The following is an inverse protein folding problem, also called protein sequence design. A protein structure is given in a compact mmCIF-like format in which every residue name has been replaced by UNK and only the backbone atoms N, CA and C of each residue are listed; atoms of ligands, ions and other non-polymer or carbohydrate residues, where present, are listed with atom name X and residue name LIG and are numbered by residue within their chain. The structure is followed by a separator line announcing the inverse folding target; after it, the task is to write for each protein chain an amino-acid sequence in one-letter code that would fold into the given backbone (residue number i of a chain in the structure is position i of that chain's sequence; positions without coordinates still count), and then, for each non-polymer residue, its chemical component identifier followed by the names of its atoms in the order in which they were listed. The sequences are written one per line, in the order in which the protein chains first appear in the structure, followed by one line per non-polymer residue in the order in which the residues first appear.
data_IF_950684380837
#
_entry.id   IF_950684380837
#
_cell.length_a   1.000
_cell.length_b   1.000
_cell.length_c   1.000
_cell.angle_alpha   90.00
_cell.angle_beta   90.00
_cell.angle_gamma   90.00
#
_symmetry.space_group_name_H-M   'P 1'
#
loop_
_entity.id
_entity.type
_entity.pdbx_description
1 polymer ?
#
# COMPACT_ATOMS: atom_id res chain seq x y z
N UNK A 1 -7.14 -1.17 40.66
CA UNK A 1 -6.87 -0.90 39.72
C UNK A 1 -7.92 -1.04 38.35
N UNK A 2 -8.79 0.02 38.32
CA UNK A 2 -9.92 0.57 37.29
C UNK A 2 -9.17 1.21 35.87
N UNK A 3 -8.07 0.33 34.76
CA UNK A 3 -7.79 0.84 33.52
C UNK A 3 -9.11 1.58 33.18
N UNK A 4 -8.85 3.28 32.90
CA UNK A 4 -10.15 4.28 32.36
C UNK A 4 -9.90 3.07 30.78
N UNK A 5 -11.25 3.70 30.07
CA UNK A 5 -11.73 3.86 29.19
C UNK A 5 -10.62 3.78 28.00
N UNK A 6 -10.07 5.23 28.40
CA UNK A 6 -9.15 5.71 27.52
C UNK A 6 -8.01 4.46 27.26
N UNK A 7 -6.94 3.97 28.29
CA UNK A 7 -5.91 3.23 28.70
C UNK A 7 -6.51 1.29 28.07
N UNK A 8 -7.79 1.01 28.30
CA UNK A 8 -8.03 -0.23 27.43
C UNK A 8 -8.30 0.30 26.13
N UNK A 9 -8.53 1.24 25.42
CA UNK A 9 -8.73 1.29 23.88
C UNK A 9 -7.48 1.62 23.12
N UNK A 10 -6.28 1.98 23.84
CA UNK A 10 -5.34 2.29 23.63
C UNK A 10 -4.28 1.01 23.78
N UNK A 11 -4.84 0.66 24.44
CA UNK A 11 -4.21 -1.30 24.45
C UNK A 11 -5.03 -2.09 23.72
N UNK A 12 -5.84 -1.91 23.18
CA UNK A 12 -7.07 -2.58 22.05
C UNK A 12 -6.18 -2.05 20.69
N UNK A 13 -6.06 -1.01 20.23
CA UNK A 13 -5.41 -0.66 19.12
C UNK A 13 -3.69 -0.56 19.34
N UNK A 14 -3.21 -0.87 20.23
CA UNK A 14 -1.56 -1.97 19.85
C UNK A 14 -2.36 -2.91 19.75
N UNK A 15 -3.07 -3.79 20.43
CA UNK A 15 -2.91 -5.07 19.83
C UNK A 15 -3.36 -5.56 18.88
N UNK A 16 -4.27 -4.96 18.40
CA UNK A 16 -5.19 -4.79 16.67
C UNK A 16 -4.16 -4.48 15.85
N UNK A 17 -3.38 -3.38 15.91
CA UNK A 17 -1.77 -3.06 15.27
C UNK A 17 -1.03 -3.78 14.80
N UNK A 18 -0.20 -4.10 16.38
CA UNK A 18 0.36 -5.02 16.12
C UNK A 18 0.25 -6.73 16.08
N UNK A 19 -0.80 -6.97 15.86
CA UNK A 19 -1.83 -8.08 15.78
C UNK A 19 -1.36 -8.32 14.02
N UNK A 20 -2.11 -7.35 13.41
CA UNK A 20 -2.12 -7.42 11.76
C UNK A 20 -0.63 -7.48 11.38
N UNK A 21 0.60 -6.98 12.19
CA UNK A 21 1.92 -7.51 11.31
C UNK A 21 2.69 -8.67 11.73
N UNK A 22 1.79 -9.01 13.01
CA UNK A 22 2.28 -10.94 13.37
C UNK A 22 1.78 -11.29 12.11
N UNK A 23 0.16 -11.43 11.81
CA UNK A 23 -0.40 -11.77 10.75
C UNK A 23 -0.01 -11.88 9.60
N UNK A 24 0.52 -11.04 9.28
CA UNK A 24 1.38 -10.58 8.30
C UNK A 24 2.86 -10.88 7.83
N UNK A 25 3.68 -11.31 8.74
CA UNK A 25 4.95 -12.12 9.29
C UNK A 25 4.39 -13.57 8.61
N UNK A 26 3.39 -13.82 9.77
CA UNK A 26 3.01 -15.19 9.24
C UNK A 26 2.34 -15.89 7.74
N UNK A 27 1.68 -15.01 7.71
CA UNK A 27 1.25 -14.96 5.96
C UNK A 27 2.55 -14.95 5.00
N UNK A 28 3.99 -14.01 5.24
CA UNK A 28 4.87 -14.59 4.78
C UNK A 28 5.60 -15.44 5.10
N UNK A 29 6.04 -15.90 5.91
CA UNK A 29 5.91 -16.89 6.23
C UNK A 29 5.33 -18.67 5.60
N UNK A 30 4.46 -18.52 5.92
CA UNK A 30 3.71 -19.44 5.59
C UNK A 30 3.38 -19.87 3.80
N UNK A 31 3.72 -18.35 2.83
CA UNK A 31 3.19 -18.40 1.45
C UNK A 31 3.76 -19.05 0.70
N UNK A 32 5.06 -19.57 1.02
CA UNK A 32 5.80 -21.06 0.20
C UNK A 32 5.11 -22.52 0.60
N UNK A 33 4.48 -22.49 1.95
CA UNK A 33 4.35 -24.04 2.23
C UNK A 33 3.17 -24.35 2.47
N UNK A 34 2.05 -23.42 2.78
CA UNK A 34 0.68 -23.08 2.99
C UNK A 34 -0.19 -21.81 2.43
N UNK A 35 -0.56 -21.38 1.25
CA UNK A 35 -0.50 -20.58 0.61
C UNK A 35 -2.46 -20.25 1.25
N UNK A 36 -2.85 -21.34 1.42
CA UNK A 36 -4.31 -21.01 1.98
C UNK A 36 -4.42 -20.03 3.40
N UNK A 37 -3.59 -21.13 3.99
CA UNK A 37 -3.37 -20.51 5.94
C UNK A 37 -2.94 -19.16 5.57
N UNK A 38 -1.61 -18.80 4.64
CA UNK A 38 -1.17 -17.42 4.00
C UNK A 38 -1.96 -16.15 3.69
N UNK A 39 -2.89 -16.58 2.70
CA UNK A 39 -3.98 -16.17 2.06
C UNK A 39 -5.23 -15.74 3.39
N UNK A 40 -5.06 -16.56 4.08
CA UNK A 40 -6.61 -16.50 5.27
C UNK A 40 -5.40 -15.57 6.09
N UNK A 41 -4.95 -15.58 6.50
CA UNK A 41 -3.60 -14.49 7.67
C UNK A 41 -3.76 -13.01 6.61
N UNK A 42 -3.23 -13.08 5.70
CA UNK A 42 -3.24 -11.91 4.92
C UNK A 42 -4.50 -11.50 4.93
N UNK A 43 -5.48 -12.09 4.65
CA UNK A 43 -6.97 -11.30 4.11
C UNK A 43 -7.37 -10.82 5.86
N UNK A 44 -7.49 -11.69 6.61
CA UNK A 44 -7.47 -10.79 8.21
C UNK A 44 -6.53 -10.32 8.85
N UNK A 45 -5.45 -9.88 8.17
CA UNK A 45 -4.35 -8.63 8.34
C UNK A 45 -4.94 -7.64 7.72
N UNK A 46 -5.73 -7.40 6.63
CA UNK A 46 -5.84 -6.30 5.91
C UNK A 46 -7.43 -5.93 6.47
N UNK A 47 -7.99 -6.86 6.96
CA UNK A 47 -9.61 -6.33 7.40
C UNK A 47 -8.71 -5.59 9.24
N UNK A 48 -8.02 -6.12 9.43
CA UNK A 48 -7.77 -5.62 11.05
C UNK A 48 -7.04 -3.99 10.53
N UNK A 49 -6.34 -4.10 9.51
CA UNK A 49 -5.74 -2.84 8.99
C UNK A 49 -7.30 -1.65 8.87
N UNK A 50 -8.21 -1.89 8.10
CA UNK A 50 -9.05 -1.22 7.56
C UNK A 50 -10.06 -0.88 9.34
N UNK A 51 -10.16 -2.02 9.92
CA UNK A 51 -10.63 -1.53 11.70
C UNK A 51 -10.12 -0.73 12.39
N UNK A 52 -8.81 -0.69 12.62
CA UNK A 52 -7.97 -0.12 12.96
C UNK A 52 -8.12 1.61 13.06
N UNK A 53 -7.69 1.99 11.37
CA UNK A 53 -7.94 3.32 11.03
C UNK A 53 -9.44 3.57 11.01
N UNK A 54 -10.48 2.73 11.35
CA UNK A 54 -12.09 2.99 11.41
C UNK A 54 -11.97 3.48 12.65
N UNK A 55 -11.58 3.48 13.91
CA UNK A 55 -11.74 3.16 15.36
C UNK A 55 -10.92 4.24 15.55
N UNK A 56 -9.84 4.45 15.03
CA UNK A 56 -8.75 5.85 15.16
C UNK A 56 -9.53 6.87 14.69
N UNK A 57 -10.27 7.34 13.57
CA UNK A 57 -11.13 8.30 13.80
C UNK A 57 -12.46 8.29 14.21
N UNK A 58 -12.69 7.45 14.25
CA UNK A 58 -14.19 7.23 15.45
C UNK A 58 -13.60 8.41 17.18
N UNK A 59 -12.53 7.71 17.09
CA UNK A 59 -11.77 8.08 18.73
C UNK A 59 -11.33 9.41 18.54
N UNK A 60 -10.86 9.47 18.11
CA UNK A 60 -9.79 11.17 17.42
C UNK A 60 -8.87 10.80 17.91
N UNK A 61 -8.09 9.78 17.82
CA UNK A 61 -6.96 9.22 18.01
C UNK A 61 -5.61 8.79 17.01
N UNK A 62 -6.16 9.58 15.72
CA UNK A 62 -5.54 9.79 14.45
C UNK A 62 -4.37 10.23 14.93
N UNK A 63 -2.55 9.67 14.58
CA UNK A 63 -1.73 9.96 15.00
C UNK A 63 -0.92 10.45 13.41
N UNK A 64 -0.06 11.08 13.37
CA UNK A 64 0.52 11.08 11.82
C UNK A 64 1.80 10.37 11.63
N UNK A 65 2.09 9.47 12.90
CA UNK A 65 3.36 8.66 12.95
C UNK A 65 2.51 7.11 12.78
N UNK A 66 1.22 6.96 13.71
CA UNK A 66 0.28 5.52 12.77
C UNK A 66 0.00 5.77 11.38
N UNK A 67 -0.36 6.76 11.00
CA UNK A 67 -0.76 7.15 9.44
C UNK A 67 0.55 6.78 8.92
N UNK A 68 1.67 6.95 8.93
CA UNK A 68 2.83 6.76 8.09
C UNK A 68 3.35 5.11 8.13
N UNK A 69 3.28 4.77 9.82
CA UNK A 69 3.43 3.26 10.28
C UNK A 69 2.41 2.26 9.01
N UNK A 70 1.20 2.75 8.89
CA UNK A 70 0.12 2.12 8.43
C UNK A 70 0.64 2.01 6.78
N UNK A 71 0.38 3.15 6.12
CA UNK A 71 0.89 2.87 4.73
C UNK A 71 2.66 2.12 4.51
N UNK A 72 3.29 2.21 5.77
CA UNK A 72 4.69 1.72 5.17
C UNK A 72 4.78 0.01 5.27
N UNK A 73 3.36 -0.45 6.56
CA UNK A 73 3.07 -1.99 6.31
C UNK A 73 2.31 -2.42 5.26
N UNK A 74 1.15 -1.75 5.11
CA UNK A 74 0.72 -2.00 3.58
C UNK A 74 1.63 -2.56 2.41
N UNK A 75 2.59 -1.36 2.22
CA UNK A 75 3.77 -1.63 1.12
C UNK A 75 4.57 -2.70 1.49
N UNK A 76 4.95 -2.83 2.53
CA UNK A 76 5.67 -4.18 2.75
C UNK A 76 4.41 -5.94 2.79
N UNK A 77 3.70 -5.62 2.83
CA UNK A 77 2.33 -6.79 2.61
C UNK A 77 2.51 -7.03 1.24
N UNK A 78 2.32 -5.86 0.64
CA UNK A 78 2.14 -6.22 -0.93
C UNK A 78 3.51 -6.52 -1.87
N UNK A 79 5.00 -6.10 -1.21
CA UNK A 79 6.24 -6.82 -1.34
C UNK A 79 5.77 -8.03 -1.03
N UNK A 80 5.77 -8.88 0.41
CA UNK A 80 5.57 -9.57 0.34
C UNK A 80 5.11 -11.27 -0.76
N UNK A 81 4.20 -10.54 -1.49
CA UNK A 81 3.20 -11.14 -2.56
C UNK A 81 4.27 -10.85 -3.28
N UNK A 82 4.73 -9.79 -3.96
CA UNK A 82 5.46 -9.65 -5.34
C UNK A 82 6.72 -10.41 -5.05
N UNK A 83 7.34 -10.83 -4.10
CA UNK A 83 8.50 -11.18 -3.89
C UNK A 83 8.55 -13.00 -3.61
N UNK A 84 7.21 -13.54 -3.36
CA UNK A 84 6.53 -14.79 -3.60
C UNK A 84 6.68 -15.38 -5.34
N UNK A 85 6.26 -14.68 -5.66
CA UNK A 85 5.95 -14.07 -7.28
C UNK A 85 7.02 -14.47 -8.03
N UNK A 86 8.01 -13.98 -7.60
CA UNK A 86 9.75 -13.98 -7.87
C UNK A 86 10.17 -15.38 -8.33
N UNK A 87 9.79 -15.99 -6.89
CA UNK A 87 10.19 -17.21 -6.66
C UNK A 87 9.83 -18.51 -8.11
N UNK A 88 8.15 -17.90 -8.04
CA UNK A 88 7.24 -18.11 -9.17
C UNK A 88 7.49 -18.29 -10.51
N UNK A 89 8.14 -17.18 -11.12
CA UNK A 89 7.68 -16.71 -11.82
C UNK A 89 9.76 -15.78 -12.07
N UNK A 90 10.51 -16.27 -12.28
CA UNK A 90 11.87 -15.65 -12.25
C UNK A 90 12.81 -15.28 -13.45
N UNK A 91 11.49 -15.08 -14.85
CA UNK A 91 11.51 -14.15 -15.87
C UNK A 91 11.21 -12.72 -15.74
N UNK A 92 10.35 -12.95 -15.03
CA UNK A 92 9.98 -11.66 -14.64
C UNK A 92 10.46 -10.81 -13.61
N UNK A 93 11.28 -11.51 -12.91
CA UNK A 93 12.15 -11.07 -11.66
C UNK A 93 12.10 -9.82 -11.69
N UNK A 94 13.20 -8.85 -12.31
CA UNK A 94 13.47 -7.30 -12.90
C UNK A 94 12.22 -6.63 -12.85
N UNK A 95 10.80 -7.16 -13.25
CA UNK A 95 9.42 -5.92 -13.59
C UNK A 95 9.01 -6.21 -12.27
N UNK A 96 8.91 -7.51 -11.26
CA UNK A 96 8.53 -7.58 -9.82
C UNK A 96 9.26 -6.67 -8.72
N UNK A 97 10.50 -6.65 -9.13
CA UNK A 97 11.81 -5.69 -8.44
C UNK A 97 11.60 -3.96 -8.86
N UNK A 98 11.28 -3.80 -9.57
CA UNK A 98 11.15 -2.44 -10.19
C UNK A 98 9.82 -2.03 -9.73
N UNK A 99 8.74 -2.83 -9.80
CA UNK A 99 7.39 -2.05 -8.99
C UNK A 99 7.61 -2.29 -7.75
N UNK A 100 8.27 -3.08 -6.77
CA UNK A 100 8.34 -2.45 -5.51
C UNK A 100 9.58 -1.66 -4.76
N UNK A 101 10.42 -1.24 -5.73
CA UNK A 101 11.09 -0.08 -5.60
C UNK A 101 10.54 0.89 -5.62
N UNK A 102 9.93 1.02 -6.96
CA UNK A 102 9.11 2.35 -7.37
C UNK A 102 7.31 2.49 -6.48
N UNK A 103 6.72 1.50 -5.71
CA UNK A 103 5.50 1.52 -5.20
C UNK A 103 6.11 2.43 -4.02
N UNK A 104 7.61 1.53 -3.01
CA UNK A 104 7.11 2.15 -1.70
C UNK A 104 8.01 3.43 -1.78
N UNK A 105 9.74 4.04 -3.08
CA UNK A 105 9.99 5.00 -3.02
C UNK A 105 8.63 6.34 -3.24
N UNK A 106 7.67 5.77 -4.05
CA UNK A 106 6.96 6.87 -4.60
C UNK A 106 5.90 7.20 -3.00
N UNK A 107 5.20 6.40 -2.66
CA UNK A 107 4.05 6.58 -1.24
C UNK A 107 5.33 7.36 -0.26
N UNK A 108 6.72 6.75 -0.08
CA UNK A 108 7.04 7.32 0.76
C UNK A 108 7.56 8.96 0.67
N UNK A 109 7.87 8.86 -0.51
CA UNK A 109 8.15 10.42 -0.99
C UNK A 109 6.68 11.39 -0.68
N UNK A 110 5.37 10.63 -1.34
CA UNK A 110 4.71 11.38 -1.67
C UNK A 110 3.80 11.68 -0.05
N UNK A 111 4.31 10.67 0.91
CA UNK A 111 3.50 11.11 2.28
C UNK A 111 5.04 12.03 2.86
N UNK A 112 5.97 11.88 3.02
CA UNK A 112 6.30 13.37 3.59
C UNK A 112 6.47 14.25 2.78
N UNK A 113 6.40 14.52 1.57
CA UNK A 113 5.83 15.75 0.80
C UNK A 113 4.31 16.28 1.86
N UNK A 114 3.58 15.69 1.69
CA UNK A 114 2.19 16.06 2.27
C UNK A 114 2.43 16.16 3.88
N UNK A 115 3.39 16.09 4.34
CA UNK A 115 3.61 15.98 6.00
C UNK A 115 3.96 17.10 6.15
N UNK A 116 5.21 17.51 5.30
CA UNK A 116 5.80 19.00 5.21
C UNK A 116 4.88 19.91 5.02
N UNK A 117 4.24 19.77 3.94
CA UNK A 117 2.97 20.56 3.57
C UNK A 117 1.72 21.01 4.43
N UNK A 118 2.23 20.84 5.59
CA UNK A 118 1.09 20.77 6.57
C UNK A 118 -0.32 19.58 6.77
N UNK A 119 -0.20 18.43 5.79
CA UNK A 119 -1.21 17.83 5.20
C UNK A 119 -1.60 16.81 6.47
N UNK A 120 -2.71 15.97 6.55
CA UNK A 120 -2.84 15.06 7.16
C UNK A 120 -2.35 13.70 6.96
N UNK A 121 -2.42 13.69 5.98
CA UNK A 121 -1.96 12.16 4.77
C UNK A 121 -1.97 12.44 3.63
N UNK A 122 -1.00 11.54 2.86
CA UNK A 122 -0.80 11.21 1.78
C UNK A 122 -1.65 11.06 0.44
N UNK A 123 -3.03 11.22 0.98
CA UNK A 123 -3.85 11.20 -0.13
C UNK A 123 -4.56 12.29 -0.62
N UNK A 124 -4.07 13.26 -0.03
CA UNK A 124 -4.81 14.82 -0.48
C UNK A 124 -3.64 15.32 -1.60
N UNK A 125 -4.11 15.32 -3.03
CA UNK A 125 -3.36 16.10 -3.85
C UNK A 125 -3.92 17.14 -4.60
N UNK A 126 -3.24 18.24 -4.82
CA UNK A 126 -3.67 19.49 -5.70
C UNK A 126 -4.42 19.45 -6.49
N UNK A 127 -5.14 20.51 -6.67
CA UNK A 127 -6.12 20.33 -7.32
C UNK A 127 -6.06 20.39 -9.17
N UNK A 128 -4.22 20.77 -9.36
CA UNK A 128 -4.33 20.73 -10.65
C UNK A 128 -3.91 19.60 -11.54
N UNK A 129 -4.22 18.45 -10.70
CA UNK A 129 -3.69 17.15 -11.57
C UNK A 129 -4.68 16.39 -12.23
N UNK A 130 -3.96 15.72 -13.37
CA UNK A 130 -4.96 15.23 -14.40
C UNK A 130 -5.79 14.03 -13.84
N UNK A 131 -7.20 14.02 -14.75
CA UNK A 131 -8.33 13.98 -14.72
C UNK A 131 -8.42 12.44 -14.18
N UNK A 132 -7.78 11.86 -14.36
CA UNK A 132 -7.12 10.12 -13.54
C UNK A 132 -6.92 10.23 -12.57
N UNK A 133 -6.11 11.27 -12.12
CA UNK A 133 -5.60 11.44 -10.68
C UNK A 133 -6.71 11.90 -9.73
N UNK A 134 -7.49 12.69 -10.27
CA UNK A 134 -8.69 13.61 -9.91
C UNK A 134 -9.53 12.22 -9.19
N UNK A 135 -10.18 11.26 -10.10
CA UNK A 135 -10.97 10.43 -9.90
C UNK A 135 -10.30 9.43 -8.99
N UNK A 136 -9.30 8.84 -9.12
CA UNK A 136 -8.60 7.92 -8.52
C UNK A 136 -8.54 8.37 -6.89
N UNK A 137 -8.20 9.79 -7.08
CA UNK A 137 -8.04 9.74 -5.06
C UNK A 137 -9.20 10.64 -4.81
N UNK A 138 -10.22 11.28 -5.48
CA UNK A 138 -11.37 12.05 -5.33
C UNK A 138 -12.79 10.98 -4.79
N UNK A 139 -12.64 9.81 -5.13
CA UNK A 139 -13.18 8.94 -4.94
C UNK A 139 -13.27 7.74 -4.06
N UNK A 140 -13.23 7.77 -2.94
CA UNK A 140 -13.10 6.81 -1.86
C UNK A 140 -13.05 5.37 -2.09
N UNK A 141 -14.10 5.43 -3.11
CA UNK A 141 -14.46 3.53 -3.49
C UNK A 141 -13.63 3.07 -4.43
N UNK A 142 -13.49 3.89 -5.58
CA UNK A 142 -12.76 3.89 -6.63
C UNK A 142 -11.45 3.74 -6.27
N UNK A 143 -10.54 4.55 -5.18
CA UNK A 143 -9.70 4.21 -4.81
C UNK A 143 -8.98 2.94 -3.68
N UNK A 144 -10.25 2.14 -2.97
CA UNK A 144 -10.19 1.19 -2.71
C UNK A 144 -10.70 -0.03 -3.12
N UNK A 145 -11.74 0.30 -3.89
CA UNK A 145 -11.83 -1.03 -5.19
C UNK A 145 -10.66 -1.46 -5.85
N UNK A 146 -9.72 -0.37 -6.28
CA UNK A 146 -8.25 -0.86 -7.14
C UNK A 146 -7.27 -1.09 -6.40
N UNK A 147 -7.22 -0.90 -5.05
CA UNK A 147 -6.52 -1.12 -4.24
C UNK A 147 -6.73 -3.09 -3.65
N UNK A 148 -8.05 -3.25 -3.37
CA UNK A 148 -8.63 -4.58 -3.02
C UNK A 148 -8.27 -5.30 -4.35
N UNK A 149 -8.86 -4.81 -5.75
CA UNK A 149 -8.55 -5.43 -6.58
C UNK A 149 -7.13 -6.40 -6.99
N UNK A 150 -5.91 -5.15 -6.71
CA UNK A 150 -4.22 -5.70 -7.38
C UNK A 150 -3.76 -6.41 -6.22
N UNK A 151 -4.59 -6.15 -4.35
CA UNK A 151 -3.92 -7.18 -3.60
C UNK A 151 -4.80 -8.72 -4.34
N UNK A 152 -5.66 -8.77 -4.43
CA UNK A 152 -6.34 -10.04 -4.77
C UNK A 152 -5.99 -10.62 -5.82
N UNK A 153 -5.82 -9.53 -7.36
CA UNK A 153 -4.84 -10.30 -8.24
C UNK A 153 -3.46 -11.13 -7.62
N UNK A 154 -3.19 -10.41 -6.92
CA UNK A 154 -1.66 -10.69 -6.47
C UNK A 154 -1.76 -11.66 -5.53
N UNK A 155 -2.38 -11.83 -4.82
CA UNK A 155 -2.95 -12.85 -3.75
C UNK A 155 -3.63 -14.26 -4.58
N UNK A 156 -4.11 -13.78 -5.55
CA UNK A 156 -4.59 -15.19 -6.34
C UNK A 156 -3.98 -15.88 -7.51
N UNK A 157 -2.17 -14.87 -7.76
CA UNK A 157 -1.62 -15.61 -8.30
C UNK A 157 -0.99 -16.80 -8.05
N UNK A 158 -0.64 -16.39 -6.53
CA UNK A 158 0.31 -16.82 -5.13
C UNK A 158 -0.56 -17.87 -5.49
N UNK A 159 -1.52 -18.21 -5.51
CA UNK A 159 -2.80 -19.29 -4.83
C UNK A 159 -2.76 -20.57 -5.29
N UNK A 160 -2.95 -19.95 -6.92
CA UNK A 160 -2.93 -20.64 -7.57
C UNK A 160 -2.09 -21.52 -8.66
N UNK A 161 -0.25 -20.76 -7.80
CA UNK A 161 0.88 -21.06 -8.60
C UNK A 161 0.72 -23.07 -7.67
N UNK A 162 0.38 -22.97 -6.45
CA UNK A 162 0.58 -23.93 -5.60
C UNK A 162 -0.31 -25.00 -6.02
N UNK A 163 -1.31 -24.76 -5.89
CA UNK A 163 -2.30 -25.36 -6.03
C UNK A 163 -2.31 -25.79 -7.59
N UNK A 164 -2.11 -26.95 -8.25
CA UNK A 164 -2.16 -28.07 -9.13
C UNK A 164 -3.37 -27.43 -10.02
N UNK A 165 -3.56 -26.09 -10.65
CA UNK A 165 -4.43 -25.69 -11.23
C UNK A 165 -3.89 -25.82 -13.10
N UNK A 166 -5.41 -26.22 -13.47
CA UNK A 166 -4.74 -26.32 -15.23
C UNK A 166 -4.36 -24.88 -15.64
N UNK A 167 -3.06 -25.13 -16.45
CA UNK A 167 -2.19 -24.22 -17.07
C UNK A 167 -2.87 -23.70 -17.91
N UNK A 168 -3.94 -23.77 -18.51
CA UNK A 168 -5.01 -22.99 -19.35
C UNK A 168 -5.50 -22.16 -18.94
N UNK A 169 -5.70 -21.80 -17.12
CA UNK A 169 -5.88 -20.68 -16.48
C UNK A 169 -4.80 -19.60 -16.34
N UNK A 170 -3.45 -20.50 -16.08
CA UNK A 170 -2.49 -19.84 -15.41
C UNK A 170 -1.73 -18.97 -16.83
N UNK A 171 -1.81 -19.25 -17.60
CA UNK A 171 -1.43 -18.23 -18.90
C UNK A 171 -1.93 -17.25 -18.82
N UNK A 172 -3.09 -16.75 -19.07
CA UNK A 172 -3.88 -15.52 -19.21
C UNK A 172 -3.38 -15.36 -17.67
N UNK A 173 -3.88 -15.32 -16.64
CA UNK A 173 -4.00 -14.87 -15.16
C UNK A 173 -2.99 -13.98 -14.95
N UNK A 174 -1.29 -14.81 -15.24
CA UNK A 174 -0.09 -13.69 -15.59
C UNK A 174 0.15 -13.00 -16.22
N UNK A 175 -0.39 -13.05 -17.71
CA UNK A 175 -0.17 -11.60 -18.34
C UNK A 175 -0.80 -10.66 -17.63
N UNK A 176 -2.29 -10.71 -17.56
CA UNK A 176 -3.39 -10.13 -17.18
C UNK A 176 -2.53 -9.02 -15.68
N UNK A 177 -1.82 -9.96 -14.48
CA UNK A 177 -0.79 -9.55 -13.72
C UNK A 177 0.32 -9.19 -13.89
N UNK A 178 0.74 -9.62 -15.08
CA UNK A 178 2.32 -8.57 -15.36
C UNK A 178 1.34 -7.39 -16.07
N UNK A 179 1.03 -7.12 -16.66
CA UNK A 179 0.47 -5.82 -17.27
C UNK A 179 -0.48 -4.80 -16.02
N UNK A 180 -1.03 -5.33 -15.55
CA UNK A 180 -1.65 -4.49 -14.28
C UNK A 180 -0.40 -4.08 -13.34
N UNK A 181 1.42 -4.97 -13.34
CA UNK A 181 2.02 -4.41 -12.54
C UNK A 181 2.90 -3.56 -13.25
N UNK A 182 2.92 -3.61 -14.63
CA UNK A 182 3.38 -2.56 -15.08
C UNK A 182 2.80 -1.26 -15.33
N UNK A 183 1.40 -1.10 -15.49
CA UNK A 183 0.79 -0.13 -15.48
C UNK A 183 0.65 0.30 -14.17
N UNK A 184 0.89 0.05 -12.99
CA UNK A 184 0.65 0.35 -11.57
C UNK A 184 2.30 1.13 -11.80
N UNK A 185 3.04 0.66 -11.80
CA UNK A 185 4.21 0.86 -11.75
C UNK A 185 4.81 2.29 -12.56
N UNK A 186 3.74 2.64 -14.04
CA UNK A 186 4.39 3.76 -14.65
C UNK A 186 3.67 4.60 -14.29
N UNK A 187 2.34 4.54 -13.52
CA UNK A 187 1.61 5.72 -12.77
C UNK A 187 2.17 5.90 -11.52
N UNK A 188 3.43 5.24 -11.12
CA UNK A 188 3.68 5.44 -9.36
C UNK A 188 5.29 6.53 -10.41
N UNK A 189 5.91 5.65 -11.39
CA UNK A 189 6.93 7.01 -11.77
C UNK A 189 6.41 8.29 -12.47
N UNK A 190 5.32 8.60 -12.81
CA UNK A 190 4.44 9.44 -13.05
C UNK A 190 3.89 10.62 -11.93
N UNK A 191 3.76 9.89 -10.74
CA UNK A 191 3.76 10.42 -9.34
C UNK A 191 5.02 10.87 -9.05
N UNK A 192 6.17 10.14 -8.91
CA UNK A 192 7.47 10.51 -8.56
C UNK A 192 7.81 11.77 -9.39
N UNK A 193 7.97 11.90 -10.40
CA UNK A 193 8.19 13.04 -11.39
C UNK A 193 7.20 14.23 -11.37
N UNK A 194 6.17 14.04 -10.81
CA UNK A 194 5.11 14.91 -10.85
C UNK A 194 5.35 15.81 -8.95
N UNK A 195 5.70 14.82 -8.11
CA UNK A 195 6.13 15.04 -6.50
C UNK A 195 7.50 16.16 -7.10
N UNK A 196 8.61 15.81 -7.58
CA UNK A 196 9.51 16.16 -7.61
C UNK A 196 9.61 17.66 -7.92
N UNK A 197 9.18 17.61 -9.51
CA UNK A 197 8.74 19.13 -10.29
C UNK A 197 8.19 20.65 -9.27
N UNK A 198 6.96 19.22 -8.13
CA UNK A 198 6.35 20.52 -7.26
C UNK A 198 7.33 20.96 -5.99
N UNK A 199 8.09 20.16 -6.06
CA UNK A 199 9.24 21.15 -4.90
C UNK A 199 10.19 21.83 -5.63
N UNK A 200 11.04 21.81 -6.78
CA UNK A 200 11.37 22.34 -7.37
C UNK A 200 10.89 23.52 -7.66
N UNK A 201 9.54 23.82 -8.11
CA UNK A 201 8.59 25.35 -8.19
C UNK A 201 8.40 25.55 -6.59
N UNK A 202 8.36 25.04 -5.74
CA UNK A 202 8.42 25.75 -4.13
C UNK A 202 9.79 26.44 -3.66
N UNK A 203 10.56 25.58 -3.85
CA UNK A 203 12.38 26.58 -3.82
C UNK A 203 12.51 27.70 -4.80
N UNK A 204 12.16 27.63 -6.04
CA UNK A 204 12.50 28.85 -6.65
C UNK A 204 11.71 30.10 -6.05
N UNK A 205 10.09 29.66 -5.94
CA UNK A 205 9.06 30.74 -5.10
C UNK A 205 9.76 30.78 -4.02
N UNK A 206 10.02 30.48 -3.31
CA UNK A 206 11.05 30.96 -1.84
C UNK A 206 12.23 31.69 -1.52
N UNK A 207 13.06 31.29 -2.84
CA UNK A 207 14.10 31.95 -3.03
C UNK A 207 13.82 33.52 -3.58
N UNK A 208 12.89 33.47 -4.51
CA UNK A 208 12.23 34.95 -4.61
C UNK A 208 11.78 35.66 -4.10
N UNK A 209 10.90 35.47 -3.54
CA UNK A 209 10.69 36.48 -2.10
C UNK A 209 11.63 36.52 -1.00
N UNK A 210 12.41 35.62 -1.05
CA UNK A 210 13.41 36.06 -0.12
C UNK A 210 13.84 37.47 -0.92
N UNK A 211 14.48 37.53 -1.80
CA UNK A 211 15.63 38.34 -3.01
C UNK A 211 14.47 39.82 -3.26
N UNK A 212 13.47 39.92 -2.45
CA UNK A 212 12.15 41.16 -3.17
C UNK A 212 11.86 41.36 -1.83
#
# INVERSE_FOLDING_TARGET
MVMDCAEYFIVYFLFSGYGRIILLLCSCYCMRTNCVAAAIAYIISGLLDALDGHAARILNQSTKFGAMLDMLVDRCATMCLLACLIVFYPTWMFVFQLSMIVDISSHWLHMHSSILGGGQSHKTIDMNASPILRLYYHNRIVLFLMCLGNEIQLLHENVTWIGDEIFAIQLPTLKTTISAVVYKTAIYMYILTSVSQSEHACSYSAIHSFVN
#
